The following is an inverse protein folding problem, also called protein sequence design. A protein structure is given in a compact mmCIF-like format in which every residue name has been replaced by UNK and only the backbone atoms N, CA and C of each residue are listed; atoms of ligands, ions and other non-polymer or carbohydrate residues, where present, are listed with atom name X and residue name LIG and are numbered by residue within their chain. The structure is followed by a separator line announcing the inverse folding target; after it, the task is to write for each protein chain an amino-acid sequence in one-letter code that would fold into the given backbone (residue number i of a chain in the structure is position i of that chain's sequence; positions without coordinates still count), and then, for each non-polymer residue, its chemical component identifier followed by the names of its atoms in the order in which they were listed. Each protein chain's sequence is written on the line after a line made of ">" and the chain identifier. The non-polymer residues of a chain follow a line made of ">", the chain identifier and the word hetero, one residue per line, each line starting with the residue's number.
data_IF_043947868291
#
_entry.id   IF_043947868291
#
_cell.length_a   1.000
_cell.length_b   1.000
_cell.length_c   1.000
_cell.angle_alpha   90.00
_cell.angle_beta   90.00
_cell.angle_gamma   90.00
#
_symmetry.space_group_name_H-M   'P 1'
#
loop_
_entity.id
_entity.type
_entity.pdbx_description
1 polymer ?
#
# COMPACT_ATOMS: atom_id res chain seq x y z
N UNK A 1 -41.49 -53.67 -46.02
CA UNK A 1 -40.32 -53.05 -46.43
C UNK A 1 -40.16 -51.28 -46.12
N UNK A 2 -41.08 -50.81 -46.44
CA UNK A 2 -41.42 -49.51 -45.91
C UNK A 2 -41.10 -48.60 -44.53
N UNK A 3 -41.24 -49.28 -43.62
CA UNK A 3 -40.98 -48.79 -41.88
C UNK A 3 -38.88 -48.98 -41.83
N UNK A 4 -39.00 -50.08 -42.55
CA UNK A 4 -37.29 -50.09 -42.41
C UNK A 4 -36.36 -49.06 -42.95
N UNK A 5 -36.97 -48.73 -43.66
CA UNK A 5 -36.11 -47.56 -44.73
C UNK A 5 -36.34 -46.04 -43.82
N UNK A 6 -37.80 -45.87 -43.26
CA UNK A 6 -37.79 -45.00 -42.67
C UNK A 6 -37.38 -44.70 -41.71
N UNK A 7 -36.80 -45.50 -40.18
CA UNK A 7 -36.06 -46.35 -39.52
C UNK A 7 -34.65 -45.83 -39.32
N UNK A 8 -34.11 -46.39 -40.68
CA UNK A 8 -32.57 -46.01 -41.25
C UNK A 8 -32.20 -44.51 -41.68
N UNK A 9 -33.32 -43.82 -41.88
CA UNK A 9 -33.28 -42.51 -42.91
C UNK A 9 -32.92 -41.96 -41.20
N UNK A 10 -34.06 -41.89 -40.50
CA UNK A 10 -33.90 -41.37 -38.72
C UNK A 10 -32.97 -41.37 -38.17
N UNK A 11 -32.23 -42.45 -38.35
CA UNK A 11 -30.95 -42.74 -37.54
C UNK A 11 -29.99 -42.15 -38.28
N UNK A 12 -29.94 -42.03 -39.76
CA UNK A 12 -28.64 -41.15 -40.03
C UNK A 12 -28.91 -39.91 -39.64
N UNK A 13 -30.05 -39.37 -40.05
CA UNK A 13 -30.62 -38.05 -39.66
C UNK A 13 -29.76 -37.43 -38.08
N UNK A 14 -30.37 -38.63 -36.82
CA UNK A 14 -29.78 -38.21 -35.50
C UNK A 14 -28.18 -38.48 -35.58
N UNK A 15 -27.16 -39.21 -36.36
CA UNK A 15 -25.84 -39.14 -36.41
C UNK A 15 -25.33 -38.45 -37.08
N UNK A 16 -26.06 -37.70 -37.92
CA UNK A 16 -25.43 -36.38 -38.65
C UNK A 16 -25.28 -35.16 -37.95
N UNK A 17 -26.79 -35.44 -36.77
CA UNK A 17 -27.43 -33.72 -36.17
C UNK A 17 -26.09 -33.93 -34.61
N UNK A 18 -25.57 -35.20 -34.40
CA UNK A 18 -24.40 -35.05 -33.17
C UNK A 18 -23.12 -34.83 -33.33
N UNK A 19 -22.67 -35.19 -34.74
CA UNK A 19 -21.68 -34.74 -35.55
C UNK A 19 -21.13 -33.51 -35.76
N UNK A 20 -22.14 -32.54 -35.87
CA UNK A 20 -21.88 -30.89 -36.00
C UNK A 20 -21.68 -30.23 -34.47
N UNK A 21 -22.22 -31.03 -33.38
CA UNK A 21 -21.79 -30.12 -32.43
C UNK A 21 -21.07 -29.82 -31.48
N UNK A 22 -20.08 -30.89 -32.05
CA UNK A 22 -18.38 -31.00 -30.90
C UNK A 22 -17.33 -30.23 -31.36
N UNK A 23 -17.75 -29.73 -32.81
CA UNK A 23 -16.66 -28.53 -33.21
C UNK A 23 -16.96 -26.86 -32.70
N UNK A 24 -18.02 -26.94 -32.12
CA UNK A 24 -18.41 -25.75 -31.31
C UNK A 24 -17.63 -25.44 -30.11
N UNK A 25 -16.87 -26.32 -29.16
CA UNK A 25 -16.52 -25.65 -28.20
C UNK A 25 -14.83 -25.68 -28.37
N UNK A 26 -13.95 -25.80 -29.12
CA UNK A 26 -12.63 -25.79 -29.42
C UNK A 26 -12.30 -24.42 -29.69
N UNK A 27 -13.11 -23.33 -30.33
CA UNK A 27 -12.92 -21.96 -30.42
C UNK A 27 -13.12 -20.66 -29.47
N UNK A 28 -14.06 -21.46 -28.40
CA UNK A 28 -14.18 -21.00 -27.39
C UNK A 28 -13.10 -20.77 -26.03
N UNK A 29 -12.78 -21.75 -26.38
CA UNK A 29 -11.60 -22.36 -25.24
C UNK A 29 -10.19 -21.59 -25.76
N UNK A 30 -10.06 -21.52 -27.19
CA UNK A 30 -8.62 -20.37 -27.81
C UNK A 30 -9.26 -19.34 -27.92
N UNK A 31 -9.93 -18.84 -27.39
CA UNK A 31 -9.79 -17.21 -27.31
C UNK A 31 -8.99 -17.22 -26.17
N UNK A 32 -8.47 -16.60 -26.91
CA UNK A 32 -7.27 -15.63 -25.93
C UNK A 32 -7.71 -14.39 -25.09
N UNK A 33 -8.44 -14.34 -23.35
CA UNK A 33 -8.94 -13.08 -22.73
C UNK A 33 -8.00 -11.96 -23.83
N UNK A 34 -8.89 -11.51 -24.21
CA UNK A 34 -8.69 -10.29 -25.31
C UNK A 34 -8.62 -8.89 -23.64
N UNK A 35 -8.69 -9.29 -22.90
CA UNK A 35 -8.53 -8.25 -21.76
C UNK A 35 -7.74 -8.84 -20.67
N UNK A 36 -6.83 -9.39 -20.54
CA UNK A 36 -5.51 -9.89 -20.05
C UNK A 36 -4.78 -8.82 -20.65
N UNK A 37 -4.08 -7.44 -20.00
CA UNK A 37 -2.88 -7.00 -19.92
C UNK A 37 -1.75 -7.76 -19.66
N UNK A 38 -0.97 -8.10 -20.46
CA UNK A 38 0.06 -9.16 -20.31
C UNK A 38 0.95 -8.44 -19.03
N UNK A 39 1.67 -9.58 -18.66
CA UNK A 39 2.65 -8.26 -17.67
C UNK A 39 3.72 -7.60 -18.47
N UNK A 40 4.18 -7.49 -19.49
CA UNK A 40 4.90 -7.05 -20.87
C UNK A 40 3.91 -5.93 -20.32
N UNK A 41 2.69 -6.23 -21.32
CA UNK A 41 1.85 -4.77 -21.75
C UNK A 41 1.81 -3.68 -20.15
N UNK A 42 2.00 -3.97 -19.16
CA UNK A 42 1.80 -3.52 -18.30
C UNK A 42 2.33 -1.91 -17.55
N UNK A 43 4.02 -2.24 -18.43
CA UNK A 43 4.82 -1.64 -18.32
C UNK A 43 5.49 -0.94 -19.34
N UNK A 44 4.63 -0.91 -20.86
CA UNK A 44 5.25 -0.51 -21.77
C UNK A 44 5.12 1.36 -22.03
N UNK A 45 3.82 1.09 -21.90
CA UNK A 45 3.03 3.14 -21.47
C UNK A 45 2.94 3.33 -20.22
N UNK A 46 2.73 5.14 -20.36
CA UNK A 46 2.45 5.83 -19.04
C UNK A 46 1.48 5.13 -18.33
N UNK A 47 -0.06 4.72 -19.01
CA UNK A 47 -1.14 5.01 -18.96
C UNK A 47 -1.52 3.34 -18.18
N UNK A 48 -0.94 2.10 -18.67
CA UNK A 48 -0.86 1.15 -18.60
C UNK A 48 0.00 1.40 -17.16
N UNK A 49 1.08 1.60 -17.03
CA UNK A 49 2.03 1.33 -15.54
C UNK A 49 1.47 2.15 -14.45
N UNK A 50 0.26 3.63 -14.64
CA UNK A 50 -0.46 3.93 -14.03
C UNK A 50 -1.37 3.58 -13.61
N UNK A 51 -2.13 2.51 -14.22
CA UNK A 51 -2.87 1.44 -13.77
C UNK A 51 -2.39 0.91 -13.24
N UNK A 52 -1.14 0.20 -13.07
CA UNK A 52 -0.85 -0.60 -11.96
C UNK A 52 -0.55 0.08 -11.28
N UNK A 53 -0.14 1.07 -10.70
CA UNK A 53 0.19 1.48 -9.60
C UNK A 53 -0.90 1.90 -8.70
N UNK A 54 -1.94 2.65 -9.61
CA UNK A 54 -3.25 2.02 -9.12
C UNK A 54 -3.63 1.54 -7.91
N UNK A 55 -3.09 0.67 -8.77
CA UNK A 55 -3.43 -0.87 -7.63
C UNK A 55 -3.19 -1.14 -6.40
N UNK A 56 -2.31 -0.27 -6.22
CA UNK A 56 -1.55 -0.04 -4.85
C UNK A 56 -2.46 0.86 -3.95
N UNK A 57 -2.66 1.95 -4.49
CA UNK A 57 -3.84 3.05 -4.15
C UNK A 57 -4.76 2.27 -3.78
N UNK A 58 -5.48 1.28 -4.50
CA UNK A 58 -6.86 0.43 -4.05
C UNK A 58 -6.46 -0.05 -2.95
N UNK A 59 -5.11 -0.49 -2.50
CA UNK A 59 -4.94 -1.11 -1.07
C UNK A 59 -4.94 -0.71 0.38
N UNK A 60 -5.22 1.02 0.01
CA UNK A 60 -4.97 1.97 1.13
C UNK A 60 -6.24 1.71 1.71
N UNK A 61 -6.24 1.13 3.16
CA UNK A 61 -7.33 0.88 4.12
C UNK A 61 -8.13 2.04 4.22
N UNK A 62 -9.22 2.17 3.99
CA UNK A 62 -10.39 3.08 4.41
C UNK A 62 -10.17 3.22 6.44
N UNK A 63 -9.78 4.11 6.82
CA UNK A 63 -9.07 4.24 8.52
C UNK A 63 -10.66 5.06 8.89
N UNK A 64 -11.31 5.77 8.27
CA UNK A 64 -12.61 6.34 8.71
C UNK A 64 -13.57 5.52 8.72
N UNK A 65 -13.54 4.91 8.26
CA UNK A 65 -15.05 3.68 8.47
C UNK A 65 -14.87 2.39 9.19
N UNK A 66 -13.74 2.40 9.98
CA UNK A 66 -13.60 1.71 10.92
C UNK A 66 -14.66 1.50 12.54
N UNK A 67 -15.40 1.88 12.19
CA UNK A 67 -16.60 1.68 13.06
C UNK A 67 -17.26 0.32 14.01
N UNK A 68 -16.91 -0.73 12.67
CA UNK A 68 -17.53 -2.34 13.59
C UNK A 68 -16.16 -2.93 14.04
N UNK A 69 -15.17 -3.06 13.20
CA UNK A 69 -13.92 -4.19 13.45
C UNK A 69 -12.96 -3.69 12.64
N UNK A 70 -11.15 -3.47 12.55
CA UNK A 70 -10.39 -3.12 14.01
C UNK A 70 -11.08 -0.83 13.81
N UNK A 71 -11.13 -0.74 14.57
CA UNK A 71 -11.10 0.90 15.01
C UNK A 71 -9.88 1.92 15.12
N UNK A 72 -9.11 2.16 13.89
CA UNK A 72 -8.56 2.61 14.38
C UNK A 72 -7.57 4.23 15.18
N UNK A 73 -9.66 4.82 15.86
CA UNK A 73 -9.38 5.81 16.46
C UNK A 73 -9.80 4.76 17.63
N UNK A 74 -9.74 4.02 17.73
CA UNK A 74 -10.30 3.34 19.37
C UNK A 74 -8.70 3.10 20.47
N UNK A 75 -7.96 3.53 19.91
CA UNK A 75 -6.62 2.96 20.61
C UNK A 75 -5.75 4.24 21.59
N UNK A 76 -6.37 5.27 21.87
CA UNK A 76 -5.46 6.32 22.55
C UNK A 76 -6.40 6.64 23.74
N UNK A 77 -5.64 7.24 24.67
CA UNK A 77 -5.81 7.29 26.27
C UNK A 77 -7.01 7.99 26.38
N UNK A 78 -7.78 8.72 25.34
CA UNK A 78 -8.80 9.54 25.23
C UNK A 78 -10.21 9.27 24.88
N UNK A 79 -9.94 7.80 24.17
CA UNK A 79 -11.32 7.06 23.53
C UNK A 79 -11.35 5.52 24.45
N UNK A 80 -11.92 5.29 25.25
CA UNK A 80 -11.85 3.96 26.48
C UNK A 80 -13.72 3.52 25.57
N UNK A 81 -12.91 1.94 25.13
CA UNK A 81 -14.13 1.14 24.24
C UNK A 81 -14.36 0.10 25.61
N UNK A 82 -16.28 0.07 26.06
CA UNK A 82 -15.51 -1.20 27.30
C UNK A 82 -16.27 -2.44 26.69
N UNK A 83 -16.65 -2.34 25.05
CA UNK A 83 -17.57 -3.68 24.72
C UNK A 83 -16.05 -4.69 24.67
N UNK A 84 -15.93 -5.72 25.05
CA UNK A 84 -15.14 -6.43 25.23
C UNK A 84 -14.57 -7.47 24.24
N UNK A 85 -14.86 -7.36 23.04
CA UNK A 85 -14.94 -8.06 21.34
C UNK A 85 -13.73 -7.49 20.84
N UNK A 86 -12.41 -8.13 20.97
CA UNK A 86 -11.50 -8.16 20.40
C UNK A 86 -10.77 -7.25 19.51
N UNK A 87 -11.29 -5.67 20.02
CA UNK A 87 -11.15 -4.33 19.81
C UNK A 87 -9.32 -4.00 20.08
N UNK A 88 -8.67 -3.45 18.94
CA UNK A 88 -7.42 -2.77 19.11
C UNK A 88 -7.03 -2.44 20.90
N UNK A 89 -7.79 -1.36 20.64
CA UNK A 89 -7.27 -0.34 22.11
C UNK A 89 -8.07 -1.40 23.34
N UNK A 90 -9.11 -2.32 23.26
CA UNK A 90 -9.04 -3.27 24.92
C UNK A 90 -8.23 -4.18 24.91
N UNK A 91 -7.29 -4.66 23.95
CA UNK A 91 -6.54 -6.06 23.90
C UNK A 91 -5.27 -5.29 23.91
N UNK A 92 -4.99 -3.62 23.94
CA UNK A 92 -3.70 -2.91 24.12
C UNK A 92 -3.56 -2.40 25.56
N UNK A 93 -4.74 -2.36 26.01
CA UNK A 93 -5.05 -2.13 27.24
C UNK A 93 -4.70 -3.52 28.07
N UNK A 94 -5.46 -4.48 28.00
CA UNK A 94 -5.09 -5.60 29.01
C UNK A 94 -4.19 -6.49 28.55
N UNK A 95 -2.74 -5.36 27.66
CA UNK A 95 -1.40 -5.96 27.47
C UNK A 95 -1.38 -7.33 26.15
N UNK A 96 -2.74 -7.69 25.60
CA UNK A 96 -3.14 -8.67 25.50
C UNK A 96 -2.94 -8.87 23.66
N UNK A 97 -1.92 -8.36 22.74
CA UNK A 97 -1.55 -7.62 21.58
C UNK A 97 -1.36 -8.76 21.40
N UNK A 98 -0.93 -9.68 21.22
CA UNK A 98 -0.71 -11.30 20.77
C UNK A 98 -2.03 -11.81 19.90
N UNK A 99 -2.82 -11.90 21.06
CA UNK A 99 -4.48 -12.50 21.22
C UNK A 99 -4.57 -11.84 19.58
N UNK A 100 -4.59 -9.99 19.67
CA UNK A 100 -5.47 -9.74 18.87
C UNK A 100 -4.63 -10.07 17.46
N UNK A 101 -3.34 -9.99 17.26
CA UNK A 101 -2.88 -11.13 16.02
C UNK A 101 -3.50 -11.99 15.27
N UNK A 102 -4.11 -12.84 16.22
CA UNK A 102 -4.78 -14.19 16.15
C UNK A 102 -6.58 -14.21 15.54
N UNK A 103 -7.14 -12.73 15.65
CA UNK A 103 -8.53 -12.92 16.09
C UNK A 103 -9.34 -11.96 14.78
N UNK A 104 -8.35 -11.85 13.41
CA UNK A 104 -8.95 -11.63 12.08
C UNK A 104 -9.34 -10.10 12.14
N UNK A 105 -8.58 -9.44 12.45
CA UNK A 105 -8.58 -7.73 12.07
C UNK A 105 -7.09 -7.18 11.23
N UNK A 106 -7.11 -5.90 11.66
CA UNK A 106 -5.98 -5.57 10.88
C UNK A 106 -4.41 -5.82 10.84
N UNK A 107 -4.43 -6.25 12.59
CA UNK A 107 -2.74 -6.87 12.24
C UNK A 107 -3.13 -8.61 12.45
N UNK A 108 -4.06 -9.10 11.82
CA UNK A 108 -3.91 -10.28 11.60
C UNK A 108 -3.52 -10.90 10.23
N UNK A 109 -2.28 -12.09 10.97
CA UNK A 109 -1.82 -12.50 10.00
C UNK A 109 -1.52 -13.44 8.94
N UNK A 110 -2.83 -14.05 8.74
CA UNK A 110 -3.38 -14.66 7.76
C UNK A 110 -4.48 -14.26 6.80
N UNK A 111 -3.93 -14.02 6.02
CA UNK A 111 -4.57 -12.68 5.46
C UNK A 111 -6.00 -12.89 4.18
N UNK A 112 -6.84 -12.48 4.24
CA UNK A 112 -7.65 -12.19 2.82
C UNK A 112 -6.61 -11.77 1.84
N UNK A 113 -7.22 -12.15 0.54
CA UNK A 113 -6.76 -11.54 -0.39
C UNK A 113 -6.75 -9.77 -0.36
N UNK A 114 -5.69 -9.71 -1.08
CA UNK A 114 -4.60 -8.17 -0.73
C UNK A 114 -5.59 -7.46 -1.92
N UNK A 115 -6.12 -8.49 -2.99
CA UNK A 115 -7.00 -7.31 -4.18
C UNK A 115 -8.23 -7.29 -3.65
N UNK A 116 -9.08 -8.21 -3.06
CA UNK A 116 -10.57 -7.76 -2.59
C UNK A 116 -10.27 -6.76 -2.22
N UNK A 117 -11.85 -6.33 -2.74
CA UNK A 117 -12.59 -4.91 -2.60
C UNK A 117 -13.32 -4.63 -1.12
N UNK A 118 -13.47 -5.82 -0.15
CA UNK A 118 -13.48 -5.80 1.06
C UNK A 118 -12.38 -5.19 1.87
N UNK A 119 -12.07 -3.49 2.23
CA UNK A 119 -11.16 -2.85 2.63
C UNK A 119 -11.52 -2.49 3.82
N UNK A 120 -12.62 -3.62 4.66
CA UNK A 120 -12.99 -3.78 6.15
C UNK A 120 -12.27 -4.83 6.41
N UNK A 121 -11.96 -5.85 6.21
CA UNK A 121 -10.96 -6.85 6.69
C UNK A 121 -9.96 -7.02 6.21
N UNK A 122 -9.45 -6.17 5.24
CA UNK A 122 -7.93 -6.50 5.32
C UNK A 122 -6.83 -6.36 6.31
N UNK A 123 -5.87 -7.56 6.11
CA UNK A 123 -4.89 -7.50 7.00
C UNK A 123 -3.99 -7.22 6.91
N UNK A 124 -3.50 -5.97 7.91
CA UNK A 124 -1.74 -5.34 7.27
C UNK A 124 -0.47 -5.71 6.65
N UNK A 125 -0.35 -7.55 7.63
CA UNK A 125 1.18 -8.32 7.08
C UNK A 125 0.62 -8.58 5.44
N UNK A 126 0.10 -9.48 4.94
CA UNK A 126 0.06 -9.95 3.82
C UNK A 126 -0.51 -8.85 2.49
N UNK A 127 -0.97 -7.67 2.95
CA UNK A 127 -1.57 -6.80 2.14
C UNK A 127 0.06 -5.53 1.91
N UNK A 128 0.88 -5.48 2.92
CA UNK A 128 1.67 -4.73 2.61
C UNK A 128 2.73 -5.37 2.04
N UNK A 129 2.82 -6.56 2.50
CA UNK A 129 4.04 -7.54 1.03
C UNK A 129 3.83 -7.34 -0.31
N UNK A 130 2.16 -7.51 -0.24
CA UNK A 130 2.13 -7.56 -1.45
C UNK A 130 1.82 -6.01 -2.57
N UNK A 131 1.82 -4.87 -1.30
CA UNK A 131 2.13 -3.62 -2.19
C UNK A 131 3.54 -3.32 -2.40
N UNK A 132 4.23 -3.68 -1.38
CA UNK A 132 6.02 -3.54 -1.23
C UNK A 132 6.43 -4.30 -2.26
N UNK A 133 6.03 -5.68 -2.96
CA UNK A 133 6.55 -6.67 -4.23
C UNK A 133 5.80 -6.05 -5.37
N UNK A 134 4.41 -5.12 -5.07
CA UNK A 134 4.20 -4.72 -6.49
C UNK A 134 5.25 -3.36 -6.75
N UNK A 135 5.45 -2.64 -5.93
CA UNK A 135 6.02 -1.23 -5.92
C UNK A 135 7.49 -1.87 -6.32
N UNK A 136 8.24 -2.89 -5.77
CA UNK A 136 9.72 -3.26 -6.27
C UNK A 136 9.44 -3.96 -7.47
N UNK A 137 8.32 -4.58 -8.26
CA UNK A 137 8.45 -5.00 -9.63
C UNK A 137 7.96 -3.86 -10.07
N UNK A 138 7.43 -3.05 -10.44
CA UNK A 138 7.49 -1.52 -11.02
C UNK A 138 8.61 -0.83 -10.94
N UNK A 139 9.32 -0.82 -10.17
CA UNK A 139 11.01 0.01 -9.80
C UNK A 139 11.67 -0.97 -10.59
N UNK A 140 11.61 -2.25 -10.79
CA UNK A 140 12.74 -3.06 -11.60
C UNK A 140 12.43 -3.16 -13.15
N UNK A 141 10.77 -2.64 -13.50
CA UNK A 141 10.62 -2.49 -14.73
C UNK A 141 10.32 -1.30 -15.28
N UNK A 142 10.80 -0.69 -14.82
CA UNK A 142 10.90 1.01 -15.01
C UNK A 142 11.79 1.47 -16.55
N UNK A 143 12.80 0.27 -16.45
CA UNK A 143 12.95 1.00 -17.77
C UNK A 143 12.72 0.54 -18.89
N UNK A 144 11.55 -0.44 -18.90
CA UNK A 144 10.88 -0.82 -20.02
C UNK A 144 9.67 0.15 -20.21
N UNK A 145 9.47 1.33 -19.49
CA UNK A 145 8.75 1.93 -19.82
C UNK A 145 9.20 3.30 -21.27
N UNK A 146 8.75 3.40 -22.47
CA UNK A 146 8.52 4.04 -23.11
C UNK A 146 7.45 5.05 -23.14
N UNK A 147 8.01 6.53 -22.53
CA UNK A 147 7.75 7.90 -21.99
C UNK A 147 8.73 8.53 -21.88
N UNK A 148 8.55 9.73 -21.40
CA UNK A 148 9.24 11.04 -21.55
C UNK A 148 9.82 10.89 -19.65
N UNK A 149 11.04 11.53 -19.41
CA UNK A 149 11.59 11.72 -18.38
C UNK A 149 11.04 11.82 -17.15
N UNK A 150 9.81 12.72 -17.36
CA UNK A 150 8.75 13.08 -16.66
C UNK A 150 7.98 12.81 -15.87
N UNK A 151 7.55 11.63 -16.87
CA UNK A 151 6.41 10.24 -17.20
C UNK A 151 6.93 9.30 -15.81
N UNK A 152 8.21 8.92 -16.33
CA UNK A 152 9.43 7.97 -15.35
C UNK A 152 8.95 8.11 -14.13
N UNK A 153 9.74 9.77 -14.23
CA UNK A 153 9.68 10.16 -12.71
C UNK A 153 8.45 9.82 -11.95
N UNK A 154 6.90 10.33 -12.67
CA UNK A 154 6.06 10.71 -11.67
C UNK A 154 5.76 8.69 -11.35
N UNK A 155 5.99 7.87 -12.26
CA UNK A 155 5.90 5.99 -11.65
C UNK A 155 6.65 6.17 -11.13
N UNK A 156 8.07 6.60 -11.06
CA UNK A 156 8.94 5.96 -9.91
C UNK A 156 8.87 6.88 -8.60
N UNK A 157 8.50 7.95 -8.43
CA UNK A 157 7.86 8.84 -7.73
C UNK A 157 6.81 8.21 -6.62
N UNK A 158 5.93 7.72 -7.01
CA UNK A 158 4.75 7.18 -6.66
C UNK A 158 5.16 5.54 -6.45
N UNK A 159 5.84 5.01 -6.83
CA UNK A 159 6.42 3.48 -6.22
C UNK A 159 7.45 3.86 -5.17
N UNK A 160 8.16 4.50 -5.04
CA UNK A 160 9.09 4.50 -3.86
C UNK A 160 8.65 5.69 -2.65
N UNK A 161 7.32 5.69 -2.74
CA UNK A 161 6.48 6.64 -2.23
C UNK A 161 5.82 5.20 -1.15
N UNK A 162 4.85 4.25 -2.17
CA UNK A 162 4.17 3.44 -1.75
C UNK A 162 4.83 2.05 -0.74
N UNK A 163 6.10 1.87 -1.36
CA UNK A 163 7.40 0.81 -0.61
C UNK A 163 7.84 1.24 0.61
N UNK A 164 7.87 2.81 0.31
CA UNK A 164 8.01 3.50 2.30
C UNK A 164 7.29 3.10 3.32
N UNK A 165 6.18 4.18 2.62
CA UNK A 165 4.59 3.47 3.17
C UNK A 165 4.38 2.88 3.49
N UNK A 166 4.32 1.75 2.85
CA UNK A 166 3.79 0.13 3.32
C UNK A 166 5.13 -0.32 4.62
N UNK A 167 6.30 -0.42 4.61
CA UNK A 167 7.30 -0.38 5.40
C UNK A 167 7.00 0.44 6.65
N UNK A 168 6.71 1.44 6.72
CA UNK A 168 6.63 2.34 7.61
C UNK A 168 5.04 1.79 8.25
N UNK A 169 4.35 1.53 7.84
CA UNK A 169 2.69 1.31 8.11
C UNK A 169 3.18 -0.09 9.15
N UNK A 170 3.61 -1.13 8.38
CA UNK A 170 4.38 -2.44 9.12
C UNK A 170 5.24 -2.21 10.66
N UNK A 171 6.59 -0.95 10.43
CA UNK A 171 7.38 -0.87 11.32
C UNK A 171 6.34 -0.23 12.97
N UNK A 172 5.37 0.59 12.43
CA UNK A 172 4.15 1.20 13.48
C UNK A 172 3.61 0.23 14.71
N UNK A 173 3.52 -1.48 14.38
CA UNK A 173 2.73 -2.18 14.78
C UNK A 173 3.81 -3.33 14.94
N UNK A 174 5.05 -3.59 14.53
CA UNK A 174 6.18 -4.92 14.30
C UNK A 174 7.79 -4.14 14.88
N UNK A 175 7.95 -3.38 14.27
CA UNK A 175 9.35 -2.61 14.75
C UNK A 175 9.81 -2.60 13.69
N UNK A 176 11.04 -2.74 14.01
CA UNK A 176 12.54 -3.17 12.94
C UNK A 176 11.62 -4.73 12.14
N UNK A 177 12.25 -4.51 10.71
CA UNK A 177 11.60 -6.09 10.36
C UNK A 177 12.69 -5.65 8.37
N UNK A 178 12.46 -7.27 8.08
CA UNK A 178 13.40 -6.71 6.73
C UNK A 178 13.11 -5.73 5.98
N UNK A 179 13.81 -5.02 5.60
CA UNK A 179 13.69 -4.08 4.77
C UNK A 179 14.14 -4.58 3.33
N UNK A 180 12.82 -4.49 2.23
CA UNK A 180 12.53 -5.50 1.46
C UNK A 180 12.41 -4.15 0.16
N UNK A 181 13.96 -3.86 -0.25
CA UNK A 181 14.30 -2.73 -1.46
C UNK A 181 14.91 -2.90 -3.09
N UNK A 182 14.05 -4.93 -3.56
CA UNK A 182 14.63 -5.29 -4.27
C UNK A 182 13.26 -5.78 -4.79
N UNK A 183 13.10 -6.02 -6.35
CA UNK A 183 12.20 -7.36 -6.38
C UNK A 183 13.11 -8.44 -6.25
N UNK A 184 11.96 -9.90 -5.60
CA UNK A 184 12.79 -10.98 -5.22
C UNK A 184 11.26 -11.52 -6.51
N UNK A 185 12.10 -12.65 -7.37
CA UNK A 185 11.63 -13.55 -7.94
C UNK A 185 11.17 -14.84 -7.16
N UNK A 186 10.91 -15.78 -8.06
CA UNK A 186 10.24 -17.28 -7.19
C UNK A 186 11.71 -17.89 -7.01
N UNK A 187 13.14 -17.81 -7.26
CA UNK A 187 14.22 -18.78 -6.99
C UNK A 187 15.00 -17.36 -5.88
N UNK A 188 14.10 -16.28 -5.53
CA UNK A 188 15.09 -15.95 -4.06
C UNK A 188 15.16 -16.54 -2.86
N UNK A 189 16.65 -15.96 -1.86
CA UNK A 189 16.35 -16.22 -0.76
C UNK A 189 15.55 -15.35 0.06
N UNK A 190 14.87 -15.95 0.67
CA UNK A 190 13.84 -15.32 1.66
C UNK A 190 14.29 -15.10 3.64
N UNK A 191 15.70 -15.44 3.52
CA UNK A 191 15.69 -15.65 4.84
C UNK A 191 17.12 -14.34 5.10
N UNK A 192 15.92 -13.19 4.83
CA UNK A 192 16.33 -11.95 5.17
C UNK A 192 16.87 -11.35 6.64
N UNK A 193 17.87 -11.12 6.80
CA UNK A 193 17.52 -10.35 8.39
C UNK A 193 16.97 -9.32 8.99
N UNK A 194 16.17 -8.98 9.98
CA UNK A 194 15.49 -8.10 10.74
C UNK A 194 16.31 -7.07 11.27
N UNK A 195 16.16 -6.23 10.57
CA UNK A 195 16.91 -4.67 10.88
C UNK A 195 16.13 -4.16 12.07
N UNK A 196 16.85 -3.18 12.62
CA UNK A 196 16.57 -2.25 13.54
C UNK A 196 15.03 -1.25 12.96
N UNK A 197 14.59 -0.85 13.94
CA UNK A 197 13.62 0.44 13.51
C UNK A 197 14.42 1.46 12.72
N UNK A 198 15.50 1.66 13.35
CA UNK A 198 16.49 3.14 12.55
C UNK A 198 16.99 2.99 11.89
N UNK A 199 17.40 1.37 11.64
CA UNK A 199 17.62 1.18 10.17
C UNK A 199 16.58 0.77 9.03
N UNK A 200 15.76 0.72 9.27
CA UNK A 200 14.03 0.57 8.87
C UNK A 200 13.94 2.20 8.36
N UNK A 201 14.13 3.02 8.79
CA UNK A 201 14.03 3.99 9.43
C UNK A 201 14.72 5.07 8.27
N UNK A 202 16.33 4.92 8.29
CA UNK A 202 16.56 5.78 7.12
C UNK A 202 16.42 5.22 5.41
N UNK A 203 16.37 3.72 5.66
CA UNK A 203 15.82 2.92 4.07
C UNK A 203 14.74 3.83 3.70
N UNK A 204 13.49 3.81 4.50
CA UNK A 204 12.30 4.44 4.47
C UNK A 204 12.22 5.77 3.65
N UNK A 205 13.41 6.24 4.87
CA UNK A 205 13.30 8.17 4.68
C UNK A 205 14.15 8.08 3.39
N UNK A 206 14.84 7.02 2.78
CA UNK A 206 15.75 7.12 1.18
C UNK A 206 14.69 7.17 0.65
N UNK A 207 13.88 6.35 0.52
CA UNK A 207 12.69 6.35 -0.90
C UNK A 207 11.68 7.05 -0.46
N UNK A 208 11.44 7.83 0.67
CA UNK A 208 10.82 9.24 0.75
C UNK A 208 11.00 10.37 -0.27
N UNK A 209 12.09 9.95 0.44
CA UNK A 209 13.58 11.59 -0.53
C UNK A 209 13.53 11.22 -2.18
N UNK A 210 13.77 10.06 -2.18
CA UNK A 210 13.86 10.08 -3.84
C UNK A 210 12.22 10.22 -4.52
N UNK A 211 11.03 9.94 -3.92
CA UNK A 211 9.45 10.28 -4.29
C UNK A 211 9.20 11.85 -3.82
N UNK A 212 9.73 12.28 -3.15
CA UNK A 212 9.62 14.18 -2.84
C UNK A 212 10.29 14.72 -4.07
N UNK A 213 11.51 14.10 -4.51
CA UNK A 213 12.07 14.89 -5.60
C UNK A 213 11.87 14.61 -7.01
N UNK A 214 11.40 13.39 -6.99
CA UNK A 214 10.39 12.87 -8.41
C UNK A 214 9.15 13.49 -8.45
N UNK A 215 8.11 13.35 -7.49
CA UNK A 215 6.90 13.88 -7.54
C UNK A 215 6.74 15.41 -7.44
N UNK A 216 5.60 15.72 -8.21
CA UNK A 216 5.18 17.16 -8.17
C UNK A 216 4.58 17.98 -7.03
N UNK A 217 4.43 19.10 -6.89
CA UNK A 217 3.94 19.26 -5.85
C UNK A 217 2.34 19.51 -6.21
N UNK A 218 1.98 19.98 -7.31
CA UNK A 218 0.76 19.62 -7.75
C UNK A 218 0.30 19.87 -9.43
N UNK A 219 -0.02 17.91 -8.80
CA UNK A 219 -0.69 16.97 -10.36
C UNK A 219 -1.08 17.77 -11.02
N UNK A 220 -2.29 18.65 -10.87
CA UNK A 220 -2.63 19.66 -12.06
C UNK A 220 -2.10 20.67 -12.75
N UNK A 221 -0.63 20.52 -12.35
CA UNK A 221 0.54 20.94 -13.06
C UNK A 221 0.87 20.52 -13.69
N UNK A 222 0.98 19.32 -14.04
CA UNK A 222 1.73 18.37 -14.60
C UNK A 222 1.32 17.60 -16.55
N UNK A 223 1.64 17.12 -17.30
CA UNK A 223 0.29 17.32 -18.20
C UNK A 223 -0.48 15.87 -18.35
N UNK A 224 0.13 15.37 -17.38
CA UNK A 224 -0.46 14.13 -17.32
C UNK A 224 -1.17 13.84 -16.25
N UNK A 225 -1.66 15.36 -15.36
CA UNK A 225 -2.37 15.54 -14.22
C UNK A 225 -3.45 16.25 -15.25
N UNK A 226 -3.22 16.56 -16.18
CA UNK A 226 -4.58 17.52 -16.94
C UNK A 226 -5.49 17.06 -17.12
N UNK A 227 -5.36 15.25 -17.63
CA UNK A 227 -6.69 14.66 -18.14
C UNK A 227 -7.85 14.77 -17.13
N UNK A 228 -7.45 14.44 -15.55
CA UNK A 228 -7.77 14.52 -14.23
C UNK A 228 -7.54 15.77 -13.30
N UNK A 229 -7.58 16.64 -14.47
CA UNK A 229 -7.41 18.32 -13.08
C UNK A 229 -8.97 18.35 -12.47
N UNK A 230 -8.50 19.05 -11.21
CA UNK A 230 -9.41 19.21 -10.08
C UNK A 230 -9.84 17.90 -9.38
N UNK A 231 -9.44 16.72 -10.08
CA UNK A 231 -9.55 15.47 -9.14
C UNK A 231 -7.67 14.75 -8.95
N UNK A 232 -7.00 15.58 -8.44
CA UNK A 232 -5.87 15.10 -8.12
C UNK A 232 -5.53 15.01 -6.57
N UNK A 233 -6.30 15.72 -5.83
CA UNK A 233 -5.82 16.23 -4.29
C UNK A 233 -5.50 15.02 -3.63
N UNK A 234 -6.34 13.71 -3.95
CA UNK A 234 -5.60 12.31 -3.29
C UNK A 234 -4.11 11.96 -3.56
N UNK A 235 -3.84 12.66 -4.71
CA UNK A 235 -2.56 11.50 -5.78
C UNK A 235 -1.38 11.93 -4.93
N UNK A 236 -0.70 10.92 -4.40
CA UNK A 236 0.77 11.64 -3.64
C UNK A 236 1.15 12.11 -4.56
N UNK A 237 2.00 13.31 -3.90
CA UNK A 237 2.92 14.51 -4.19
C UNK A 237 3.83 14.60 -3.45
N UNK A 238 4.69 15.34 -3.35
CA UNK A 238 5.84 16.10 -3.13
C UNK A 238 5.63 16.38 -1.38
N UNK A 239 4.49 17.15 -1.14
CA UNK A 239 4.37 17.70 0.14
C UNK A 239 3.74 16.31 0.83
N UNK A 240 2.87 15.61 0.27
CA UNK A 240 2.36 13.79 1.09
C UNK A 240 4.10 13.04 1.61
N UNK A 241 5.16 13.14 0.49
CA UNK A 241 6.40 12.59 0.27
C UNK A 241 7.16 13.25 1.78
N UNK A 242 7.24 14.42 1.73
CA UNK A 242 8.12 15.05 2.48
C UNK A 242 7.18 15.37 4.00
N UNK A 243 5.97 15.03 4.32
CA UNK A 243 5.24 15.25 5.46
C UNK A 243 5.48 13.61 6.25
N UNK A 244 5.44 12.47 5.11
CA UNK A 244 5.82 11.18 5.72
C UNK A 244 6.91 10.73 5.97
N UNK A 245 8.27 11.65 4.90
CA UNK A 245 9.61 11.53 5.40
C UNK A 245 10.04 11.79 6.96
N UNK A 246 9.56 13.54 7.14
CA UNK A 246 9.57 13.99 8.20
C UNK A 246 8.71 13.30 9.71
N UNK A 247 7.76 12.77 9.46
CA UNK A 247 7.24 12.01 10.64
C UNK A 247 7.93 10.34 11.01
N UNK A 248 8.42 9.82 9.89
CA UNK A 248 9.31 8.67 9.67
C UNK A 248 10.58 9.29 10.84
N UNK A 249 11.12 9.98 10.18
CA UNK A 249 12.50 10.22 11.27
C UNK A 249 11.79 11.10 12.93
N UNK A 250 10.89 11.45 12.49
CA UNK A 250 10.65 11.91 14.40
C UNK A 250 9.84 10.66 15.32
N UNK A 251 9.60 9.67 14.55
CA UNK A 251 9.35 8.09 15.07
C UNK A 251 10.60 7.80 15.45
N UNK A 252 11.77 7.76 14.50
CA UNK A 252 12.72 6.92 14.72
C UNK A 252 13.79 7.70 15.87
N UNK A 253 13.16 9.08 16.36
CA UNK A 253 14.22 10.12 17.30
C UNK A 253 13.33 9.76 18.77
N UNK A 254 11.88 9.06 18.62
CA UNK A 254 11.26 8.46 19.85
C UNK A 254 12.19 7.77 20.95
N UNK A 255 12.29 8.04 21.97
CA UNK A 255 12.79 6.99 23.24
C UNK A 255 12.29 5.88 23.10
N UNK A 256 10.94 5.51 22.45
CA UNK A 256 10.24 4.15 22.40
C UNK A 256 11.59 3.28 21.36
N UNK A 257 11.33 4.24 20.22
CA UNK A 257 12.05 3.52 19.47
C UNK A 257 13.31 3.49 19.19
N UNK A 258 14.47 4.14 19.74
CA UNK A 258 15.87 3.71 20.21
C UNK A 258 16.56 2.64 20.86
N UNK A 259 16.96 1.63 20.35
CA UNK A 259 17.71 0.78 21.44
C UNK A 259 16.41 -0.52 20.83
N UNK A 260 15.86 -0.17 19.76
CA UNK A 260 14.77 -1.49 19.50
C UNK A 260 13.38 -1.56 20.75
N UNK A 261 13.07 -2.18 20.33
CA UNK A 261 11.44 -2.77 20.92
C UNK A 261 11.94 -3.37 22.61
N UNK A 262 12.94 -3.09 23.00
CA UNK A 262 13.19 -3.52 24.68
C UNK A 262 13.38 -2.47 25.51
N UNK A 263 13.19 -1.10 24.75
CA UNK A 263 12.76 0.10 25.72
C UNK A 263 12.15 0.10 26.74
N UNK A 264 10.72 -0.32 26.35
CA UNK A 264 9.83 -0.92 27.43
C UNK A 264 9.77 -2.00 28.54
N UNK A 265 11.00 -2.99 28.19
CA UNK A 265 10.59 -4.25 28.88
C UNK A 265 12.13 -4.13 29.73
N UNK A 266 13.10 -3.56 29.85
CA UNK A 266 13.88 -3.18 30.69
C UNK A 266 14.16 -1.81 31.38
N UNK A 267 13.51 -1.82 32.80
CA UNK A 267 14.40 -1.18 33.44
C UNK A 267 15.14 -1.01 34.17
N UNK A 268 16.06 -0.97 33.48
CA UNK A 268 17.91 -1.35 33.45
C UNK A 268 18.39 -0.03 33.52
N UNK A 269 17.98 1.20 34.34
CA UNK A 269 18.60 2.04 34.08
C UNK A 269 19.26 2.82 32.57
N UNK A 270 18.40 2.49 31.68
CA UNK A 270 18.52 3.33 30.48
C UNK A 270 17.71 4.54 30.55
N UNK A 271 18.52 5.55 30.39
CA UNK A 271 17.90 7.14 30.23
C UNK A 271 16.80 6.97 29.22
N UNK A 272 15.51 7.13 29.14
CA UNK A 272 14.49 7.37 27.81
C UNK A 272 14.96 8.84 26.87
N UNK A 273 16.05 8.66 27.02
CA UNK A 273 16.66 9.97 26.06
C UNK A 273 16.33 10.05 24.44
N UNK A 274 15.85 10.99 23.47
CA UNK A 274 15.06 10.64 22.17
C UNK A 274 16.78 10.93 21.51
N UNK A 275 16.54 10.24 20.08
CA UNK A 275 17.77 10.44 19.22
C UNK A 275 17.83 12.06 18.35
N UNK A 276 18.75 12.69 18.87
CA UNK A 276 19.05 13.78 18.38
C UNK A 276 19.56 14.23 17.17
N UNK A 277 19.90 12.63 16.54
CA UNK A 277 20.21 12.66 14.97
C UNK A 277 19.20 12.70 14.58
N UNK A 278 18.05 11.97 14.78
CA UNK A 278 16.92 11.79 14.07
C UNK A 278 16.24 13.15 14.24
N UNK A 279 15.86 13.71 15.21
CA UNK A 279 15.21 14.97 15.71
C UNK A 279 15.76 16.05 14.71
N UNK A 280 17.30 16.19 14.80
CA UNK A 280 17.59 17.30 13.69
C UNK A 280 16.99 16.66 12.08
N UNK A 281 16.86 16.03 11.74
CA UNK A 281 16.56 15.15 10.29
C UNK A 281 15.18 15.41 10.26
N UNK A 282 14.35 15.27 11.30
CA UNK A 282 12.59 15.75 11.28
C UNK A 282 12.60 16.98 11.05
N UNK A 283 13.27 17.81 12.28
CA UNK A 283 13.14 19.35 11.92
C UNK A 283 13.45 19.89 10.40
N UNK A 284 14.66 19.50 9.93
CA UNK A 284 14.78 20.21 8.42
C UNK A 284 14.07 19.41 7.40
N UNK A 285 13.35 18.90 7.75
CA UNK A 285 12.34 18.15 6.64
C UNK A 285 11.45 19.10 6.61
N UNK A 286 10.88 19.33 7.72
CA UNK A 286 9.61 19.59 8.07
C UNK A 286 9.93 21.04 7.86
N UNK A 287 11.38 22.03 7.97
CA UNK A 287 11.55 22.98 7.68
C UNK A 287 11.44 23.24 6.29
N UNK A 288 11.60 22.53 5.68
CA UNK A 288 11.83 22.36 3.96
C UNK A 288 10.21 22.70 3.31
N UNK A 289 9.15 21.75 4.02
CA UNK A 289 8.13 21.48 3.83
C UNK A 289 7.28 22.67 3.87
N UNK A 290 7.50 23.55 5.17
CA UNK A 290 6.88 24.74 5.65
C UNK A 290 7.42 25.41 4.94
N UNK A 291 8.41 25.70 4.44
CA UNK A 291 9.03 26.69 3.22
C UNK A 291 8.25 26.81 2.27
N UNK A 292 7.57 25.54 1.51
CA UNK A 292 6.78 25.48 0.37
C UNK A 292 5.09 25.49 0.82
N UNK A 293 4.91 25.32 2.01
CA UNK A 293 3.58 25.79 2.26
C UNK A 293 3.43 27.40 2.72
N UNK A 294 4.28 28.19 3.14
CA UNK A 294 4.60 29.47 3.69
C UNK A 294 4.59 30.48 2.51
N UNK A 295 5.21 30.13 1.89
CA UNK A 295 5.79 30.55 0.12
C UNK A 295 5.03 30.43 -0.95
N UNK A 296 4.03 30.02 -0.50
CA UNK A 296 2.25 29.62 -0.94
C UNK A 296 2.67 28.78 -2.28
N UNK A 297 3.61 28.13 -2.35
CA UNK A 297 4.02 27.12 -3.98
C UNK A 297 3.10 26.00 -3.35
N UNK A 298 2.40 25.46 -2.90
CA UNK A 298 1.68 24.74 -2.53
C UNK A 298 -0.02 24.65 -2.49
N UNK A 299 -1.00 23.84 -2.52
CA UNK A 299 -2.60 24.44 -2.73
C UNK A 299 -3.03 23.67 -1.17
N UNK A 300 -1.97 23.44 -0.45
CA UNK A 300 -2.19 22.84 1.08
C UNK A 300 -1.49 24.23 2.03
N UNK A 301 -2.85 24.03 3.25
CA UNK A 301 -2.09 25.41 3.73
C UNK A 301 -2.45 24.84 5.73
N UNK A 302 -1.35 25.60 6.44
CA UNK A 302 -1.71 24.66 7.96
C UNK A 302 -3.66 25.33 8.26
N UNK A 303 -4.41 24.40 8.98
CA UNK A 303 -5.32 24.74 9.47
C UNK A 303 -5.25 25.19 10.34
N UNK A 304 -5.92 26.58 10.87
CA UNK A 304 -6.41 26.58 12.37
C UNK A 304 -7.35 25.77 13.12
N UNK A 305 -6.49 24.79 13.60
CA UNK A 305 -7.40 23.75 14.44
C UNK A 305 -7.62 24.67 15.61
N UNK A 306 -8.73 24.66 16.57
CA UNK A 306 -9.39 24.64 17.79
C UNK A 306 -9.63 23.24 17.98
N UNK A 307 -8.76 22.64 18.79
CA UNK A 307 -9.31 21.69 20.16
C UNK A 307 -11.09 20.97 19.69
N UNK A 308 -11.75 22.05 19.77
CA UNK A 308 -12.92 21.51 19.56
C UNK A 308 -13.77 21.63 18.45
N UNK A 309 -13.15 21.73 17.40
CA UNK A 309 -13.39 21.97 16.17
C UNK A 309 -13.26 20.57 15.22
N UNK A 310 -12.35 19.51 15.65
CA UNK A 310 -11.79 18.59 15.05
C UNK A 310 -13.05 17.29 15.74
N UNK A 311 -13.75 18.02 16.80
CA UNK A 311 -14.97 16.73 17.13
C UNK A 311 -16.28 17.09 16.82
N UNK A 312 -16.47 18.29 16.19
CA UNK A 312 -17.80 18.29 15.40
C UNK A 312 -17.90 18.53 13.72
N UNK A 313 -17.33 17.81 12.85
CA UNK A 313 -17.10 17.38 11.66
C UNK A 313 -17.79 15.55 11.75
#
# INVERSE_FOLDING_TARGET
>A
MKNKIKNFLLMGCVSLALGTSLNSCQDYLDKEADSTVSENDAFVNFRNFQGYVEEIYNCIPDKEKCNWCPSWNWGDDEIFNPEADGRMTHQVDLGNFRAWQTTGNWLYKDGSNPTSTDKFNHSLWPHAWYCIRKANQGLANLDKLVASKAEKDLIAGQLYFFRAWWHTELMQYFGGLPYIDTYLDLNSELNLPRLSYQECAEKAAADYRKAADLLPINWDNEYDGAATQGKNDLRINKIMALGYLGKTYLWAASPLMKDGAQVGASKNGKTYDYDEKFAKKAAEVFGELLTLVEGGQTQYGLAEFKYKDVYNH
#
